data_IF_195741121183
#
_entry.id   IF_195741121183
#
_cell.length_a   1.000
_cell.length_b   1.000
_cell.length_c   1.000
_cell.angle_alpha   90.00
_cell.angle_beta   90.00
_cell.angle_gamma   90.00
#
_symmetry.space_group_name_H-M   'P 1'
#
loop_
_entity.id
_entity.type
_entity.pdbx_description
1 polymer ?
#
# COMPACT_ATOMS: atom_id res chain seq x y z
N UNK A 1 47.89 9.26 52.95
CA UNK A 1 46.35 9.05 52.26
C UNK A 1 46.98 7.82 51.42
N UNK A 2 45.82 6.81 52.04
CA UNK A 2 44.14 6.40 51.67
C UNK A 2 44.32 5.74 50.05
N UNK A 3 44.30 4.87 49.98
CA UNK A 3 42.90 3.95 49.37
C UNK A 3 42.78 4.25 48.02
N UNK A 4 42.12 3.60 46.83
CA UNK A 4 41.57 2.07 47.14
C UNK A 4 41.89 1.75 45.20
N UNK A 5 42.45 0.90 44.64
CA UNK A 5 42.03 -0.45 44.25
C UNK A 5 41.03 0.18 42.88
N UNK A 6 41.30 -1.29 42.07
CA UNK A 6 40.65 -1.27 40.59
C UNK A 6 38.92 -1.69 40.80
N UNK A 7 38.46 -1.45 40.53
CA UNK A 7 36.94 -2.04 40.28
C UNK A 7 36.75 -2.00 38.74
N UNK A 8 36.25 -3.54 38.90
CA UNK A 8 36.02 -4.21 37.62
C UNK A 8 33.90 -4.25 37.50
N UNK A 9 33.65 -3.80 36.44
CA UNK A 9 32.50 -4.26 35.98
C UNK A 9 32.34 -4.27 34.88
N UNK A 10 32.38 -5.57 33.96
CA UNK A 10 31.41 -6.73 33.90
C UNK A 10 29.68 -6.20 33.48
N UNK A 11 29.69 -6.46 32.44
CA UNK A 11 28.49 -7.00 31.88
C UNK A 11 28.40 -7.36 30.25
N UNK A 12 29.01 -8.57 30.51
CA UNK A 12 28.89 -9.57 29.10
C UNK A 12 27.32 -9.67 28.95
N UNK A 13 26.59 -9.49 28.01
CA UNK A 13 25.42 -10.55 27.71
C UNK A 13 26.10 -10.69 26.68
N UNK A 14 26.08 -12.58 26.15
CA UNK A 14 26.36 -13.08 25.34
C UNK A 14 24.63 -13.68 24.89
N UNK A 15 24.53 -13.67 23.59
CA UNK A 15 23.45 -14.31 23.00
C UNK A 15 22.45 -14.81 23.68
N UNK A 16 21.16 -15.13 22.71
CA UNK A 16 21.30 -15.98 21.86
C UNK A 16 20.70 -15.93 20.59
N UNK A 17 21.08 -16.38 19.22
CA UNK A 17 20.99 -17.26 18.63
C UNK A 17 19.69 -17.39 17.23
N UNK A 18 20.03 -18.21 16.53
CA UNK A 18 19.54 -18.51 15.40
C UNK A 18 17.92 -18.64 14.57
N UNK A 19 17.64 -18.36 13.79
CA UNK A 19 17.15 -19.52 12.82
C UNK A 19 15.55 -19.50 13.45
N UNK A 20 14.54 -18.89 12.59
CA UNK A 20 13.26 -18.99 12.69
C UNK A 20 12.34 -18.10 11.81
N UNK A 21 11.93 -19.06 10.64
CA UNK A 21 10.37 -18.73 9.72
C UNK A 21 10.36 -17.55 9.66
N UNK A 22 10.89 -16.89 8.43
CA UNK A 22 10.15 -15.71 7.59
C UNK A 22 8.64 -16.26 7.03
N UNK A 23 7.71 -16.25 7.77
CA UNK A 23 6.58 -16.19 6.76
C UNK A 23 6.56 -15.42 5.67
N UNK A 24 5.25 -15.35 4.82
CA UNK A 24 5.29 -14.53 3.92
C UNK A 24 5.30 -13.16 4.43
N UNK A 25 6.33 -12.21 4.66
CA UNK A 25 6.25 -10.96 5.18
C UNK A 25 4.83 -10.11 3.76
N UNK A 26 3.79 -9.64 4.65
CA UNK A 26 2.82 -9.18 3.50
C UNK A 26 3.80 -7.99 3.07
N UNK A 27 3.59 -8.21 1.39
CA UNK A 27 4.36 -7.81 0.50
C UNK A 27 3.96 -6.21 0.74
N UNK A 28 5.05 -5.26 1.43
CA UNK A 28 4.79 -4.00 1.84
C UNK A 28 5.05 -3.36 0.74
N UNK A 29 4.16 -2.10 -0.42
CA UNK A 29 4.63 -1.65 -1.16
C UNK A 29 5.55 -0.65 -0.59
N UNK A 30 7.21 -0.50 -1.46
CA UNK A 30 8.06 0.46 -0.93
C UNK A 30 7.03 2.03 -1.39
N UNK A 31 7.14 3.15 -0.44
CA UNK A 31 6.43 4.63 -0.52
C UNK A 31 6.45 5.47 -1.81
N UNK A 32 7.33 4.67 -2.99
CA UNK A 32 7.49 5.75 -3.96
C UNK A 32 6.66 4.81 -5.10
N UNK A 33 5.94 3.39 -4.60
CA UNK A 33 4.66 2.66 -5.59
C UNK A 33 3.31 3.21 -4.59
N UNK A 34 2.98 4.07 -3.92
CA UNK A 34 1.69 4.95 -3.06
C UNK A 34 1.18 4.86 -4.55
N UNK A 35 -0.02 5.30 -4.26
CA UNK A 35 -0.85 5.77 -5.28
C UNK A 35 -0.91 7.35 -3.88
N UNK A 36 -0.58 8.58 -4.61
CA UNK A 36 -0.70 9.91 -4.03
C UNK A 36 -1.83 10.32 -4.91
N UNK A 37 -2.90 10.83 -4.02
CA UNK A 37 -4.02 11.33 -4.35
C UNK A 37 -3.91 12.52 -4.18
N UNK A 38 -4.62 13.75 -4.62
CA UNK A 38 -4.75 15.71 -4.85
C UNK A 38 -5.12 15.66 -3.61
N UNK A 39 -6.09 15.31 -2.37
CA UNK A 39 -6.56 15.51 -1.50
C UNK A 39 -5.71 14.92 -0.40
N UNK A 40 -4.22 14.48 -0.46
CA UNK A 40 -3.64 14.03 0.26
C UNK A 40 -3.77 12.50 0.63
N UNK A 41 -4.16 11.96 0.36
CA UNK A 41 -4.34 10.44 0.28
C UNK A 41 -3.77 9.85 -0.48
N UNK A 42 -3.25 8.39 0.74
CA UNK A 42 -1.82 7.96 0.30
C UNK A 42 -2.25 5.91 0.01
N UNK A 43 -2.91 5.70 -1.03
CA UNK A 43 -3.16 4.00 -1.21
C UNK A 43 -1.83 3.02 -1.77
N UNK A 44 -2.02 2.14 -0.89
CA UNK A 44 -0.91 1.16 -0.58
C UNK A 44 -1.66 -0.23 -1.20
N UNK A 45 -2.79 -0.13 -1.69
CA UNK A 45 -3.52 -1.37 -2.21
C UNK A 45 -4.69 -1.01 -2.72
N UNK A 46 -4.83 -2.45 -3.30
CA UNK A 46 -6.55 -1.99 -4.28
C UNK A 46 -7.62 -2.31 -3.18
N UNK A 47 -7.70 -2.67 -2.08
CA UNK A 47 -8.65 -2.27 -1.18
C UNK A 47 -8.95 -1.03 -0.84
N UNK A 48 -7.45 -0.31 -0.42
CA UNK A 48 -7.56 0.63 0.07
C UNK A 48 -7.72 1.86 -1.07
N UNK A 49 -7.72 1.55 -2.00
CA UNK A 49 -8.41 2.19 -3.22
C UNK A 49 -10.08 1.97 -3.11
N UNK A 50 -10.59 0.92 -2.88
CA UNK A 50 -12.05 0.57 -2.87
C UNK A 50 -12.17 1.54 -1.56
N UNK A 51 -11.87 1.63 -0.79
CA UNK A 51 -12.24 2.25 0.61
C UNK A 51 -12.35 4.18 0.14
N UNK A 52 -10.96 4.56 -0.25
CA UNK A 52 -10.58 6.20 -0.64
C UNK A 52 -11.93 5.93 -2.00
N UNK A 53 -12.44 5.33 -2.91
CA UNK A 53 -13.30 5.11 -3.88
C UNK A 53 -14.74 6.00 -3.04
N UNK A 54 -14.88 5.24 -1.87
CA UNK A 54 -16.06 5.17 -0.83
C UNK A 54 -15.92 6.79 -0.50
N UNK A 55 -14.92 7.03 -0.22
CA UNK A 55 -15.26 8.44 0.80
C UNK A 55 -14.67 9.66 0.11
N UNK A 56 -14.10 9.40 -1.62
CA UNK A 56 -13.68 10.53 -1.91
C UNK A 56 -14.56 11.71 -2.38
N UNK A 57 -14.16 12.72 -3.14
CA UNK A 57 -15.08 13.65 -3.75
C UNK A 57 -15.21 13.10 -4.83
N UNK A 58 -16.15 13.29 -5.80
CA UNK A 58 -16.50 13.68 -7.23
C UNK A 58 -15.10 14.25 -7.79
N UNK A 59 -14.73 15.62 -7.17
CA UNK A 59 -14.05 16.70 -7.57
C UNK A 59 -12.13 15.92 -7.93
N UNK A 60 -12.27 15.07 -6.73
CA UNK A 60 -11.01 14.25 -6.12
C UNK A 60 -10.57 13.06 -7.74
N UNK A 61 -11.83 11.94 -7.48
CA UNK A 61 -12.07 11.29 -8.71
C UNK A 61 -11.44 11.84 -9.83
N UNK A 62 -12.20 12.85 -10.42
CA UNK A 62 -12.02 13.71 -11.98
C UNK A 62 -10.97 14.01 -12.34
N UNK A 63 -10.14 14.43 -11.27
CA UNK A 63 -8.73 15.16 -11.25
C UNK A 63 -7.97 13.55 -11.68
N UNK A 64 -8.15 12.26 -11.10
CA UNK A 64 -7.53 11.50 -11.62
C UNK A 64 -8.05 10.59 -12.57
N UNK A 65 -9.14 10.68 -12.95
CA UNK A 65 -9.88 9.73 -14.00
C UNK A 65 -10.28 11.23 -15.04
N UNK A 66 -9.71 11.02 -15.90
CA UNK A 66 -10.03 11.80 -17.27
C UNK A 66 -10.86 11.16 -18.85
N UNK A 67 -11.24 12.02 -19.81
CA UNK A 67 -11.50 11.05 -20.67
C UNK A 67 -10.45 10.12 -21.54
N UNK A 68 -9.42 10.98 -21.09
CA UNK A 68 -8.29 10.23 -22.32
C UNK A 68 -7.52 9.27 -21.64
N UNK A 69 -7.36 9.47 -20.13
CA UNK A 69 -6.94 9.11 -18.47
C UNK A 69 -7.48 8.54 -17.10
N UNK A 70 -7.16 7.51 -17.12
CA UNK A 70 -7.03 6.70 -16.00
C UNK A 70 -5.70 6.55 -14.66
N UNK A 71 -5.68 7.50 -14.00
CA UNK A 71 -4.24 7.58 -13.27
C UNK A 71 -4.46 5.74 -12.52
N UNK A 72 -5.54 5.88 -11.42
CA UNK A 72 -6.25 4.58 -10.95
C UNK A 72 -5.91 3.09 -11.65
N UNK A 73 -5.89 3.15 -13.06
CA UNK A 73 -6.05 2.17 -13.96
C UNK A 73 -4.52 2.07 -14.38
N UNK A 74 -3.55 2.71 -14.69
CA UNK A 74 -2.07 2.47 -14.69
C UNK A 74 -1.51 2.33 -13.77
N UNK A 75 -1.94 2.68 -12.38
CA UNK A 75 -1.08 2.48 -10.93
C UNK A 75 -1.54 0.99 -10.86
N UNK A 76 -2.73 0.47 -10.75
CA UNK A 76 -3.21 -0.88 -10.76
C UNK A 76 -2.35 -1.83 -11.80
N UNK A 77 -2.25 -1.77 -13.08
CA UNK A 77 -1.60 -2.42 -13.85
C UNK A 77 -0.49 -2.17 -13.60
N UNK A 78 0.47 -1.08 -13.70
CA UNK A 78 2.12 -0.74 -13.34
C UNK A 78 2.17 -1.39 -11.46
N UNK A 79 1.68 -1.82 -10.71
CA UNK A 79 2.27 -1.96 -9.31
C UNK A 79 1.63 -3.48 -9.03
N UNK A 80 0.75 -3.50 -9.36
CA UNK A 80 0.25 -4.94 -8.84
C UNK A 80 -0.04 -5.80 -10.33
N UNK A 81 0.25 -5.34 -11.36
CA UNK A 81 0.44 -6.18 -12.64
C UNK A 81 -1.15 -6.66 -12.91
N UNK A 82 -2.35 -6.06 -12.05
CA UNK A 82 -3.77 -6.31 -12.20
C UNK A 82 -4.58 -5.71 -13.69
N UNK A 83 -4.20 -5.90 -14.54
CA UNK A 83 -4.21 -5.61 -15.87
C UNK A 83 -5.54 -5.62 -16.32
N UNK A 84 -6.33 -6.94 -16.14
CA UNK A 84 -7.81 -7.37 -16.15
C UNK A 84 -8.57 -5.83 -15.77
N UNK A 85 -8.41 -6.13 -14.37
CA UNK A 85 -8.84 -4.60 -13.53
C UNK A 85 -8.47 -3.26 -13.81
N UNK A 86 -7.66 -3.19 -13.97
CA UNK A 86 -7.13 -1.59 -14.88
C UNK A 86 -7.88 -1.55 -16.35
N UNK A 87 -8.27 -2.22 -17.20
CA UNK A 87 -8.68 -2.45 -17.93
C UNK A 87 -10.58 -2.29 -18.02
N UNK A 88 -10.76 -3.05 -16.86
CA UNK A 88 -11.86 -2.62 -16.52
C UNK A 88 -12.89 -1.25 -16.01
N UNK A 89 -11.90 -1.05 -15.02
CA UNK A 89 -11.98 0.16 -14.88
C UNK A 89 -11.84 1.13 -15.28
N UNK A 90 -11.08 1.42 -16.58
CA UNK A 90 -10.96 2.17 -17.93
C UNK A 90 -12.35 2.14 -18.53
N UNK A 91 -12.53 1.58 -18.31
CA UNK A 91 -14.40 1.41 -19.21
C UNK A 91 -15.44 2.43 -18.19
N UNK A 92 -15.16 2.67 -16.59
CA UNK A 92 -15.93 3.33 -15.34
C UNK A 92 -16.32 4.72 -16.00
N UNK A 93 -17.36 5.18 -16.06
CA UNK A 93 -17.48 7.03 -16.07
C UNK A 93 -17.61 7.21 -14.83
N UNK A 94 -17.68 7.01 -13.99
CA UNK A 94 -17.84 7.38 -12.33
C UNK A 94 -16.82 6.89 -11.51
N UNK A 95 -17.25 7.95 -10.15
CA UNK A 95 -16.65 7.16 -8.79
C UNK A 95 -16.90 5.95 -8.27
N UNK A 96 -17.99 5.79 -7.91
CA UNK A 96 -19.40 4.83 -7.66
C UNK A 96 -19.26 3.51 -8.39
N UNK A 97 -19.34 3.56 -10.13
CA UNK A 97 -19.11 2.37 -10.76
C UNK A 97 -17.51 1.66 -10.88
N UNK A 98 -16.43 2.55 -10.55
CA UNK A 98 -14.81 2.01 -10.44
C UNK A 98 -15.10 1.38 -9.27
N UNK A 99 -15.53 1.97 -8.14
CA UNK A 99 -15.60 1.08 -6.86
C UNK A 99 -16.07 0.17 -7.02
N UNK A 100 -17.28 -0.28 -7.90
CA UNK A 100 -17.96 -1.73 -7.67
C UNK A 100 -17.48 -3.05 -8.67
N UNK A 101 -16.58 -1.79 -9.66
CA UNK A 101 -15.54 -2.53 -10.69
C UNK A 101 -14.36 -3.37 -9.42
N UNK A 102 -13.61 -2.58 -8.87
CA UNK A 102 -12.42 -2.73 -7.85
C UNK A 102 -12.87 -4.42 -7.04
N UNK A 103 -14.36 -3.72 -6.40
CA UNK A 103 -15.16 -4.58 -4.97
C UNK A 103 -15.16 -6.03 -5.72
N UNK A 104 -15.82 -6.15 -6.74
CA UNK A 104 -16.16 -7.40 -7.70
C UNK A 104 -15.34 -8.37 -8.10
N UNK A 105 -13.87 -7.42 -8.27
CA UNK A 105 -12.12 -7.81 -8.59
C UNK A 105 -11.71 -9.04 -7.52
N UNK A 106 -11.66 -7.89 -6.09
CA UNK A 106 -11.47 -8.66 -5.21
C UNK A 106 -12.06 -9.67 -4.50
N UNK A 107 -13.53 -10.17 -4.80
CA UNK A 107 -13.90 -10.83 -4.32
C UNK A 107 -13.86 -12.06 -5.57
N UNK A 108 -13.87 -11.76 -6.85
CA UNK A 108 -12.95 -13.02 -8.16
C UNK A 108 -11.77 -13.20 -7.55
N UNK A 109 -11.21 -12.92 -6.82
CA UNK A 109 -9.58 -13.13 -6.87
C UNK A 109 -9.36 -13.56 -5.29
N UNK A 110 -10.15 -13.80 -4.99
CA UNK A 110 -10.15 -14.87 -3.46
C UNK A 110 -10.24 -16.38 -3.92
#
# INVERSE_FOLDING_TARGET
MARRKRESNNQSNNGPDSSGNSGPEPRQLSPELYFHAIDGSELKSILELADALDMMSDDTFYYHVTHDRNDFASWIAGVFAESELADSIRKCNGRIETQICVLKHLVKSK
#
